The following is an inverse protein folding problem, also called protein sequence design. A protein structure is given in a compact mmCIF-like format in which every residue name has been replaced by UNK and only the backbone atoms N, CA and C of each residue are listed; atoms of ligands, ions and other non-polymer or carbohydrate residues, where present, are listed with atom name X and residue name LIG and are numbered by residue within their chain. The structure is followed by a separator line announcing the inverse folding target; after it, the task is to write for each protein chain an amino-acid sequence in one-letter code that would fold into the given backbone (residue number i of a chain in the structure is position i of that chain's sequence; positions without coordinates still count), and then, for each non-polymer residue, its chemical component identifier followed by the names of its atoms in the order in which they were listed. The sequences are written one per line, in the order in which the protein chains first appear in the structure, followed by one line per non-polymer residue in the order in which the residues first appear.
data_IF_391630880469
#
_entry.id   IF_391630880469
#
_cell.length_a   1.000
_cell.length_b   1.000
_cell.length_c   1.000
_cell.angle_alpha   90.00
_cell.angle_beta   90.00
_cell.angle_gamma   90.00
#
_symmetry.space_group_name_H-M   'P 1'
#
loop_
_entity.id
_entity.type
_entity.pdbx_description
1 polymer ?
#
# COMPACT_ATOMS: atom_id res chain seq x y z
N UNK A 1 -35.55 -9.67 46.29
CA UNK A 1 -35.02 -9.56 47.41
C UNK A 1 -33.49 -10.06 48.05
N UNK A 2 -33.00 -8.79 48.47
CA UNK A 2 -32.00 -8.73 49.08
C UNK A 2 -31.45 -10.03 49.93
N UNK A 3 -30.20 -10.04 50.09
CA UNK A 3 -29.45 -10.57 51.66
C UNK A 3 -27.49 -10.64 50.73
N UNK A 4 -26.81 -9.55 51.17
CA UNK A 4 -26.49 -9.51 52.19
C UNK A 4 -24.89 -10.38 52.29
N UNK A 5 -23.58 -9.63 52.55
CA UNK A 5 -22.41 -10.11 53.50
C UNK A 5 -22.40 -10.54 54.38
N UNK A 6 -20.97 -11.55 54.72
CA UNK A 6 -20.50 -12.07 55.41
C UNK A 6 -19.11 -11.28 55.54
N UNK A 7 -17.97 -10.55 56.06
CA UNK A 7 -17.87 -10.31 57.58
C UNK A 7 -16.72 -11.38 58.57
N UNK A 8 -16.21 -10.37 58.68
CA UNK A 8 -14.76 -11.03 59.80
C UNK A 8 -13.73 -11.78 59.35
N UNK A 9 -12.63 -11.79 59.77
CA UNK A 9 -11.74 -10.89 60.91
C UNK A 9 -10.10 -11.47 60.66
N UNK A 10 -9.24 -10.53 61.14
CA UNK A 10 -8.09 -10.78 61.87
C UNK A 10 -6.88 -11.88 62.00
N UNK A 11 -5.80 -11.51 60.92
CA UNK A 11 -4.42 -11.12 61.88
C UNK A 11 -4.26 -12.15 62.62
N UNK A 12 -2.63 -12.66 61.96
CA UNK A 12 -1.69 -12.80 63.16
C UNK A 12 -0.55 -13.06 61.62
N UNK A 13 0.31 -12.02 61.49
CA UNK A 13 1.85 -12.58 61.12
C UNK A 13 2.93 -12.73 62.06
N UNK A 14 3.63 -13.41 61.52
CA UNK A 14 5.26 -12.50 61.05
C UNK A 14 6.26 -13.76 60.29
N UNK A 15 6.78 -12.45 60.37
CA UNK A 15 8.47 -12.34 59.29
C UNK A 15 8.52 -14.19 59.27
N UNK A 16 9.14 -13.94 57.75
CA UNK A 16 10.80 -14.20 57.29
C UNK A 16 11.46 -13.27 56.63
N UNK A 17 12.46 -12.72 56.56
CA UNK A 17 13.46 -11.81 55.95
C UNK A 17 13.94 -13.09 54.60
N UNK A 18 14.46 -12.30 53.69
CA UNK A 18 15.11 -12.85 52.29
C UNK A 18 15.45 -12.04 51.15
N UNK A 19 16.11 -10.99 51.00
CA UNK A 19 17.07 -10.58 49.63
C UNK A 19 16.13 -10.05 48.45
N UNK A 20 15.74 -8.80 48.08
CA UNK A 20 15.66 -8.40 46.77
C UNK A 20 16.81 -8.02 46.31
N UNK A 21 17.03 -9.26 45.17
CA UNK A 21 17.93 -9.39 44.10
C UNK A 21 17.61 -8.23 43.39
N UNK A 22 18.08 -6.71 43.31
CA UNK A 22 18.03 -5.95 42.26
C UNK A 22 19.18 -6.69 40.79
N UNK A 23 19.15 -7.35 40.07
CA UNK A 23 19.55 -7.78 38.86
C UNK A 23 19.91 -6.16 38.08
N UNK A 24 20.74 -6.31 38.27
CA UNK A 24 21.38 -5.15 36.98
C UNK A 24 21.37 -6.02 35.88
N UNK A 25 20.24 -5.45 34.82
CA UNK A 25 20.01 -5.53 33.66
C UNK A 25 21.14 -4.59 33.08
N UNK A 26 22.13 -5.07 32.98
CA UNK A 26 23.05 -4.45 31.86
C UNK A 26 22.56 -4.34 30.72
N UNK A 27 21.70 -3.62 30.13
CA UNK A 27 21.56 -3.05 28.97
C UNK A 27 22.53 -2.77 27.98
N UNK A 28 23.76 -3.77 27.27
CA UNK A 28 24.26 -3.92 26.49
C UNK A 28 23.78 -2.83 24.93
N UNK A 29 24.05 -1.36 25.05
CA UNK A 29 23.41 -0.87 24.19
C UNK A 29 24.32 -0.69 22.66
N UNK A 30 23.76 -1.70 22.05
CA UNK A 30 25.10 -2.09 20.65
C UNK A 30 24.76 -0.76 19.90
N UNK A 31 25.30 0.04 20.08
CA UNK A 31 26.15 1.46 19.57
C UNK A 31 26.05 1.13 17.94
N UNK A 32 24.76 0.62 17.13
CA UNK A 32 25.24 0.30 15.73
C UNK A 32 25.51 1.65 15.05
N UNK A 33 27.00 1.68 14.62
CA UNK A 33 27.41 3.10 14.25
C UNK A 33 26.42 2.65 12.84
N UNK A 34 25.63 3.49 12.31
CA UNK A 34 24.80 3.54 10.95
C UNK A 34 25.79 4.14 10.26
N UNK A 35 26.42 2.99 8.79
CA UNK A 35 27.48 3.62 7.79
C UNK A 35 26.57 4.52 7.37
N UNK A 36 27.25 5.38 6.79
CA UNK A 36 26.94 6.44 5.22
C UNK A 36 26.18 5.92 4.54
N UNK A 37 24.76 6.09 3.85
CA UNK A 37 24.40 5.34 3.43
C UNK A 37 24.56 6.46 1.66
N UNK A 38 24.97 5.72 1.20
CA UNK A 38 25.00 6.04 -0.05
C UNK A 38 24.31 6.11 -1.11
N UNK A 39 24.00 7.81 -1.80
CA UNK A 39 23.47 8.17 -2.63
C UNK A 39 22.52 7.09 -3.08
N UNK A 40 21.22 7.65 -3.18
CA UNK A 40 20.10 6.83 -3.93
C UNK A 40 20.16 6.58 -5.30
N UNK A 41 20.32 5.46 -5.78
CA UNK A 41 20.21 5.23 -7.05
C UNK A 41 18.85 6.06 -7.86
N UNK A 42 18.07 5.89 -7.22
CA UNK A 42 16.25 5.46 -7.54
C UNK A 42 15.66 7.26 -6.90
N UNK A 43 14.74 8.18 -6.94
CA UNK A 43 14.32 9.08 -6.51
C UNK A 43 12.61 8.32 -6.93
N UNK A 44 11.57 8.06 -5.79
CA UNK A 44 10.27 8.49 -6.10
C UNK A 44 9.95 10.10 -6.41
N UNK A 45 9.50 9.81 -7.29
CA UNK A 45 9.23 11.30 -8.10
C UNK A 45 7.06 11.20 -8.12
N UNK A 46 6.27 10.16 -7.55
CA UNK A 46 5.26 9.58 -7.56
C UNK A 46 4.44 11.14 -7.15
N UNK A 47 4.77 11.66 -5.97
CA UNK A 47 4.26 12.58 -4.88
C UNK A 47 4.12 14.29 -5.80
N UNK A 48 5.30 13.99 -6.67
CA UNK A 48 6.16 15.56 -7.36
C UNK A 48 5.49 15.30 -8.94
N UNK A 49 5.05 14.39 -9.40
CA UNK A 49 4.29 14.54 -10.61
C UNK A 49 2.70 14.20 -10.68
N UNK A 50 2.23 13.62 -9.73
CA UNK A 50 1.07 13.50 -9.47
C UNK A 50 0.52 12.38 -9.76
N UNK A 51 1.13 11.24 -9.78
CA UNK A 51 0.90 10.04 -10.47
C UNK A 51 0.41 9.15 -9.26
N UNK A 52 -0.59 8.99 -8.41
CA UNK A 52 -0.97 8.03 -7.58
C UNK A 52 -1.27 7.01 -7.94
N UNK A 53 -1.28 5.92 -7.88
CA UNK A 53 -1.44 4.69 -8.05
C UNK A 53 -0.93 3.10 -7.03
N UNK A 54 -1.90 2.80 -6.08
CA UNK A 54 -2.00 1.99 -5.63
C UNK A 54 -2.21 0.59 -6.34
N UNK A 55 -1.40 -0.32 -6.93
CA UNK A 55 -2.17 -1.97 -7.07
C UNK A 55 -2.89 -2.40 -6.42
N UNK A 56 -4.22 -3.02 -7.10
CA UNK A 56 -4.95 -3.38 -6.00
C UNK A 56 -5.07 -5.33 -6.56
N UNK A 57 -4.41 -5.91 -6.17
CA UNK A 57 -3.72 -7.51 -6.56
C UNK A 57 -5.06 -8.72 -5.99
N UNK A 58 -6.09 -7.82 -5.08
CA UNK A 58 -7.23 -8.65 -4.86
C UNK A 58 -6.57 -9.46 -3.74
N UNK A 59 -7.75 -10.24 -2.79
CA UNK A 59 -7.51 -11.02 -1.47
C UNK A 59 -6.16 -11.98 -1.86
N UNK A 60 -5.31 -11.87 -0.78
CA UNK A 60 -4.64 -12.77 -0.47
C UNK A 60 -5.06 -14.51 0.23
N UNK A 61 -4.40 -15.24 -0.42
CA UNK A 61 -4.57 -16.83 0.11
C UNK A 61 -4.50 -17.74 -0.88
N UNK A 62 -5.91 -17.26 -1.84
CA UNK A 62 -6.58 -18.64 -2.72
C UNK A 62 -5.73 -19.03 -4.23
N UNK A 63 -4.65 -18.30 -4.29
CA UNK A 63 -3.72 -18.86 -5.27
C UNK A 63 -4.54 -18.33 -6.63
N UNK A 64 -5.51 -17.29 -6.30
CA UNK A 64 -6.48 -17.82 -8.08
C UNK A 64 -5.68 -16.66 -9.17
N UNK A 65 -5.72 -17.44 -10.16
CA UNK A 65 -4.83 -16.76 -11.42
C UNK A 65 -5.00 -15.41 -11.41
N UNK A 66 -5.72 -14.95 -11.54
CA UNK A 66 -5.60 -13.28 -11.98
C UNK A 66 -4.34 -12.46 -11.01
N UNK A 67 -4.89 -12.93 -9.48
CA UNK A 67 -3.97 -12.51 -8.85
C UNK A 67 -2.74 -12.56 -8.55
N UNK A 68 -2.01 -13.80 -8.66
CA UNK A 68 -1.04 -14.45 -9.10
C UNK A 68 -0.15 -14.01 -10.57
N UNK A 69 -1.02 -13.79 -11.56
CA UNK A 69 -0.04 -13.33 -12.61
C UNK A 69 0.02 -11.40 -12.45
N UNK A 70 -1.00 -10.83 -11.86
CA UNK A 70 -0.90 -9.26 -11.77
C UNK A 70 -1.60 -9.04 -12.70
N UNK A 71 -0.98 -7.43 -12.65
CA UNK A 71 -1.88 -6.65 -13.83
C UNK A 71 -0.90 -5.50 -14.73
N UNK A 72 -1.51 -4.78 -15.79
CA UNK A 72 -0.50 -4.45 -16.66
C UNK A 72 -0.77 -2.86 -16.93
N UNK A 73 0.06 -2.60 -17.86
CA UNK A 73 0.15 -1.02 -18.23
C UNK A 73 0.40 -0.76 -19.57
N UNK A 74 -0.50 0.04 -19.99
CA UNK A 74 0.05 0.94 -21.66
C UNK A 74 0.51 2.19 -21.26
N UNK A 75 1.58 2.83 -22.53
CA UNK A 75 1.48 3.94 -22.19
C UNK A 75 1.49 4.31 -24.11
N UNK A 76 0.51 5.31 -24.12
CA UNK A 76 0.17 5.83 -25.33
C UNK A 76 -0.44 7.13 -25.70
N UNK A 77 -0.57 7.97 -26.48
CA UNK A 77 -1.51 9.33 -26.87
C UNK A 77 -2.50 9.08 -26.72
N UNK A 78 -3.35 9.11 -25.76
CA UNK A 78 -4.99 9.10 -25.77
C UNK A 78 -5.89 10.37 -26.31
N UNK A 79 -5.01 11.66 -26.66
CA UNK A 79 -5.77 12.62 -26.99
C UNK A 79 -5.00 13.35 -27.99
N UNK A 80 -4.20 12.68 -28.84
CA UNK A 80 -3.26 13.55 -29.86
C UNK A 80 -2.75 14.27 -29.54
N UNK A 81 -1.67 14.72 -28.20
CA UNK A 81 -1.45 15.95 -28.09
C UNK A 81 0.17 15.71 -27.98
N UNK A 82 1.09 14.23 -28.60
CA UNK A 82 1.93 14.15 -28.80
C UNK A 82 2.83 13.97 -27.19
N UNK A 83 1.69 13.74 -26.25
CA UNK A 83 2.63 13.35 -24.75
C UNK A 83 2.04 11.62 -24.82
N UNK A 84 2.82 10.89 -24.27
CA UNK A 84 2.58 9.24 -23.67
C UNK A 84 1.99 9.73 -21.98
N UNK A 85 1.14 8.98 -22.32
CA UNK A 85 -0.37 9.34 -21.00
C UNK A 85 0.12 7.92 -20.45
N UNK A 86 -0.75 7.59 -19.15
CA UNK A 86 -0.71 5.93 -18.76
C UNK A 86 -1.51 5.71 -18.40
N UNK A 87 -2.04 4.43 -18.44
CA UNK A 87 -2.98 3.50 -18.57
C UNK A 87 -2.63 2.41 -17.39
N UNK A 88 -3.09 2.52 -16.15
CA UNK A 88 -2.91 1.28 -15.21
C UNK A 88 -4.10 0.48 -14.85
N UNK A 89 -3.99 -0.64 -14.71
CA UNK A 89 -4.42 -1.80 -15.14
C UNK A 89 -4.87 -2.30 -13.29
N UNK A 90 -6.17 -2.57 -12.87
CA UNK A 90 -6.22 -3.10 -11.41
C UNK A 90 -6.53 -4.62 -12.00
N UNK A 91 -6.48 -5.84 -11.24
CA UNK A 91 -7.23 -7.14 -11.00
C UNK A 91 -7.52 -7.61 -9.67
N UNK A 92 -7.69 -6.87 -8.76
CA UNK A 92 -8.52 -7.19 -7.48
C UNK A 92 -9.83 -7.83 -7.66
N UNK A 93 -10.40 -7.84 -9.33
CA UNK A 93 -11.97 -8.16 -9.07
C UNK A 93 -13.00 -7.32 -9.21
N UNK A 94 -14.29 -7.77 -9.61
CA UNK A 94 -15.08 -6.37 -9.89
C UNK A 94 -15.81 -5.78 -8.96
N UNK A 95 -14.89 -6.59 -7.83
CA UNK A 95 -15.38 -5.07 -6.18
C UNK A 95 -14.17 -4.49 -5.78
N UNK A 96 -13.20 -4.78 -6.49
CA UNK A 96 -11.97 -3.94 -6.10
C UNK A 96 -11.80 -2.63 -7.05
N UNK A 97 -10.59 -2.14 -6.68
CA UNK A 97 -10.23 -1.26 -7.18
C UNK A 97 -9.80 -0.95 -8.97
N UNK A 98 -10.86 0.32 -9.54
CA UNK A 98 -10.80 0.44 -11.26
C UNK A 98 -9.79 0.78 -11.63
N UNK A 99 -9.58 1.22 -12.81
CA UNK A 99 -8.41 0.67 -13.58
C UNK A 99 -8.25 2.82 -13.81
N UNK A 100 -7.18 3.07 -13.71
CA UNK A 100 -6.52 4.46 -13.93
C UNK A 100 -5.76 4.95 -14.78
N UNK A 101 -6.51 5.99 -15.78
CA UNK A 101 -6.14 6.67 -16.71
C UNK A 101 -5.51 8.30 -16.55
N UNK A 102 -4.05 8.14 -16.64
CA UNK A 102 -3.80 9.60 -16.34
C UNK A 102 -2.53 10.27 -17.58
N UNK A 103 -3.04 11.28 -17.63
CA UNK A 103 -3.13 12.66 -18.97
C UNK A 103 -1.44 13.06 -18.42
N UNK A 104 -0.73 13.06 -19.28
CA UNK A 104 0.46 13.81 -19.37
C UNK A 104 0.29 15.22 -19.74
N UNK A 105 0.27 16.09 -18.75
CA UNK A 105 0.45 17.67 -18.98
C UNK A 105 1.48 18.22 -19.43
N UNK A 106 1.56 19.35 -20.20
CA UNK A 106 2.81 19.95 -20.53
C UNK A 106 4.40 20.68 -19.81
N UNK A 107 3.88 20.05 -18.46
CA UNK A 107 5.15 20.32 -17.41
C UNK A 107 5.58 19.11 -16.98
N UNK A 108 4.86 17.85 -17.64
CA UNK A 108 5.21 16.81 -17.06
C UNK A 108 5.27 15.99 -15.97
N UNK A 109 3.74 16.66 -15.17
CA UNK A 109 2.62 16.38 -14.12
C UNK A 109 2.01 15.38 -14.92
N UNK A 110 0.93 14.58 -13.94
CA UNK A 110 -0.21 13.55 -14.26
C UNK A 110 -1.39 14.03 -13.62
N UNK A 111 -2.49 13.89 -14.79
CA UNK A 111 -4.24 14.11 -14.07
C UNK A 111 -4.59 12.68 -14.30
N UNK A 112 -5.03 12.52 -13.02
CA UNK A 112 -6.23 10.88 -13.45
C UNK A 112 -7.88 11.86 -14.33
N UNK A 113 -7.54 11.13 -15.21
CA UNK A 113 -8.81 11.44 -15.97
C UNK A 113 -9.46 10.43 -16.19
N UNK A 114 -9.59 9.26 -14.96
CA UNK A 114 -10.39 8.09 -15.15
C UNK A 114 -11.65 7.86 -15.54
N UNK A 115 -12.40 8.77 -14.63
CA UNK A 115 -13.56 8.89 -14.45
C UNK A 115 -14.04 9.62 -15.46
N UNK A 116 -15.35 8.56 -15.99
CA UNK A 116 -15.83 9.11 -17.64
C UNK A 116 -14.78 9.03 -18.96
N UNK A 117 -13.87 8.23 -18.83
CA UNK A 117 -13.18 7.75 -20.17
C UNK A 117 -13.32 6.38 -20.70
N UNK A 118 -14.64 5.79 -19.86
CA UNK A 118 -14.82 4.57 -20.15
C UNK A 118 -13.84 3.55 -19.88
N UNK A 119 -12.38 3.64 -19.28
CA UNK A 119 -11.57 2.66 -19.21
C UNK A 119 -11.58 2.69 -17.67
N UNK A 120 -12.40 3.14 -16.85
CA UNK A 120 -12.48 3.13 -15.49
C UNK A 120 -12.84 1.60 -15.20
N UNK A 121 -12.08 0.97 -15.52
CA UNK A 121 -13.36 -0.53 -15.34
C UNK A 121 -12.53 -1.40 -13.86
N UNK A 122 -13.47 -1.92 -13.46
CA UNK A 122 -13.50 -3.35 -12.13
C UNK A 122 -13.25 -4.63 -12.78
N UNK A 123 -12.56 -5.29 -12.61
CA UNK A 123 -12.02 -6.73 -13.05
C UNK A 123 -11.04 -7.34 -12.47
N UNK A 124 -11.11 -8.77 -13.74
CA UNK A 124 -9.57 -9.03 -13.47
C UNK A 124 -8.62 -8.82 -14.67
N UNK A 125 -8.23 -7.43 -14.98
CA UNK A 125 -7.56 -6.80 -15.78
C UNK A 125 -5.98 -7.50 -15.72
N UNK A 126 -5.34 -8.38 -16.73
CA UNK A 126 -4.23 -8.36 -16.48
C UNK A 126 -2.83 -7.84 -17.66
N UNK A 127 -3.76 -7.53 -18.87
CA UNK A 127 -3.28 -7.11 -19.57
C UNK A 127 -4.21 -6.06 -20.60
N UNK A 128 -3.09 -5.11 -21.14
CA UNK A 128 -3.43 -3.74 -22.41
C UNK A 128 -2.78 -4.23 -23.50
N UNK A 129 -3.40 -4.15 -24.62
CA UNK A 129 -3.21 -3.70 -25.93
C UNK A 129 -3.25 -2.28 -26.74
N UNK A 130 -2.56 -1.32 -27.64
CA UNK A 130 -3.45 -0.29 -27.35
C UNK A 130 -2.55 0.14 -29.16
N UNK A 131 -3.64 0.26 -29.97
CA UNK A 131 -3.03 0.98 -31.13
C UNK A 131 -4.23 2.33 -32.39
N UNK A 132 -3.33 2.43 -32.91
CA UNK A 132 -4.69 3.93 -33.63
C UNK A 132 -4.88 2.68 -34.99
N UNK A 133 -6.32 2.34 -34.74
CA UNK A 133 -6.73 1.35 -35.91
C UNK A 133 -6.97 1.89 -37.52
N UNK A 134 -7.36 3.39 -37.00
CA UNK A 134 -8.30 4.07 -38.07
C UNK A 134 -7.14 5.28 -38.64
N UNK A 135 -5.51 5.05 -38.27
CA UNK A 135 -4.52 6.52 -38.52
C UNK A 135 -4.61 7.37 -38.71
N UNK A 136 -5.54 7.98 -37.35
CA UNK A 136 -5.70 9.70 -37.68
C UNK A 136 -4.81 10.25 -36.35
N UNK A 137 -3.78 9.01 -35.59
CA UNK A 137 -2.60 9.72 -34.95
C UNK A 137 -3.44 9.86 -33.32
#
# INVERSE_FOLDING_TARGET
MRIRRCSRGGWCLPLLLGSVAVGCHSSTSHSVLEAPVPPAWFQDVTEKVGLHFIHDAGPVGDYFMPHIMGSGAALFDFNNDDRLDIYLLHNGGPKGARNRLYQQMPDGTFRDVSEGSGLDLAGYHMGVAVGDVNNDG
#
